data_IF_135348881159
#
_entry.id   IF_135348881159
#
_cell.length_a   1.000
_cell.length_b   1.000
_cell.length_c   1.000
_cell.angle_alpha   90.00
_cell.angle_beta   90.00
_cell.angle_gamma   90.00
#
_symmetry.space_group_name_H-M   'P 1'
#
loop_
_entity.id
_entity.type
_entity.pdbx_description
1 polymer ?
#
# COMPACT_ATOMS: atom_id res chain seq x y z
N UNK A 1 -19.42 27.55 -13.40
CA UNK A 1 -18.05 26.98 -13.80
C UNK A 1 -17.07 27.60 -12.73
N UNK A 2 -17.88 28.82 -12.02
CA UNK A 2 -16.78 29.21 -10.51
C UNK A 2 -16.67 28.65 -9.77
N UNK A 3 -17.80 27.92 -9.00
CA UNK A 3 -18.15 26.91 -8.19
C UNK A 3 -16.87 26.11 -7.96
N UNK A 4 -15.92 25.71 -9.21
CA UNK A 4 -14.95 24.07 -9.70
C UNK A 4 -13.88 24.73 -9.34
N UNK A 5 -13.64 26.30 -10.43
CA UNK A 5 -12.61 26.78 -10.15
C UNK A 5 -12.17 27.58 -8.84
N UNK A 6 -12.82 27.79 -7.74
CA UNK A 6 -12.74 27.60 -6.11
C UNK A 6 -12.19 26.90 -5.75
N UNK A 7 -13.13 25.64 -5.40
CA UNK A 7 -12.50 24.67 -5.32
C UNK A 7 -11.33 23.72 -5.71
N UNK A 8 -10.95 23.88 -7.31
CA UNK A 8 -9.67 24.11 -7.11
C UNK A 8 -8.79 24.62 -6.71
N UNK A 9 -8.92 26.11 -6.94
CA UNK A 9 -8.02 27.03 -5.84
C UNK A 9 -7.87 26.86 -4.75
N UNK A 10 -8.87 26.52 -3.86
CA UNK A 10 -8.66 26.21 -2.30
C UNK A 10 -7.74 24.64 -1.74
N UNK A 11 -7.72 23.50 -2.99
CA UNK A 11 -7.03 22.57 -3.23
C UNK A 11 -5.46 22.78 -3.57
N UNK A 12 -5.22 23.31 -4.66
CA UNK A 12 -3.70 23.66 -5.02
C UNK A 12 -2.98 25.00 -4.61
N UNK A 13 -3.51 25.53 -3.71
CA UNK A 13 -3.02 26.87 -2.68
C UNK A 13 -1.98 26.21 -1.83
N UNK A 14 -2.56 24.89 -1.62
CA UNK A 14 -1.64 24.38 0.01
C UNK A 14 -0.93 23.18 -0.57
N UNK A 15 -0.85 22.65 -2.11
CA UNK A 15 -0.05 21.80 -2.65
C UNK A 15 1.33 22.58 -2.70
N UNK A 16 2.54 22.05 -2.13
CA UNK A 16 3.53 21.80 -2.70
C UNK A 16 3.81 22.46 -4.41
N UNK A 17 4.53 23.52 -5.06
CA UNK A 17 4.58 22.91 -6.37
C UNK A 17 5.28 21.95 -6.73
N UNK A 18 6.17 21.25 -6.44
CA UNK A 18 6.67 19.55 -6.19
C UNK A 18 5.72 18.95 -6.54
N UNK A 19 4.67 19.11 -5.66
CA UNK A 19 3.16 17.85 -5.67
C UNK A 19 2.58 18.39 -7.01
N UNK A 20 2.11 19.42 -7.70
CA UNK A 20 1.56 20.30 -8.72
C UNK A 20 2.66 19.42 -9.89
N UNK A 21 3.39 19.66 -9.84
CA UNK A 21 4.94 19.09 -10.95
C UNK A 21 4.47 17.68 -10.92
N UNK A 22 4.96 17.26 -9.92
CA UNK A 22 4.79 15.44 -9.85
C UNK A 22 3.60 14.77 -10.41
N UNK A 23 2.41 15.41 -9.82
CA UNK A 23 1.17 15.02 -10.38
C UNK A 23 1.08 14.95 -12.04
N UNK A 24 1.22 16.25 -12.59
CA UNK A 24 1.62 16.08 -14.22
C UNK A 24 3.00 14.96 -14.87
N UNK A 25 3.60 15.12 -14.38
CA UNK A 25 4.74 14.19 -14.49
C UNK A 25 4.12 12.62 -14.37
N UNK A 26 3.75 12.64 -13.17
CA UNK A 26 3.14 11.17 -13.14
C UNK A 26 2.16 10.87 -13.75
N UNK A 27 1.03 11.89 -14.58
CA UNK A 27 -0.07 11.65 -15.19
C UNK A 27 0.67 11.40 -16.91
N UNK A 28 1.82 11.88 -17.14
CA UNK A 28 2.49 11.43 -18.16
C UNK A 28 3.06 10.31 -18.40
N UNK A 29 3.81 9.83 -17.35
CA UNK A 29 4.45 8.52 -17.05
C UNK A 29 3.29 7.55 -17.67
N UNK A 30 2.59 7.68 -16.41
CA UNK A 30 1.44 6.73 -16.82
C UNK A 30 0.97 6.46 -18.07
N UNK A 31 1.35 7.26 -18.97
CA UNK A 31 0.81 7.19 -20.27
C UNK A 31 2.24 6.24 -21.31
N UNK A 32 3.15 5.78 -20.37
CA UNK A 32 3.74 5.04 -21.13
C UNK A 32 4.10 3.55 -20.29
N UNK A 33 3.46 2.73 -21.11
CA UNK A 33 3.29 1.23 -20.48
C UNK A 33 4.98 0.35 -20.58
N UNK A 34 4.98 -0.03 -19.34
CA UNK A 34 6.52 -1.07 -19.23
C UNK A 34 7.86 0.04 -19.79
N UNK A 35 7.43 1.37 -19.58
CA UNK A 35 8.74 2.00 -20.71
C UNK A 35 9.64 2.02 -19.26
N UNK A 36 11.19 1.51 -19.31
CA UNK A 36 12.19 1.14 -18.53
C UNK A 36 12.46 0.46 -17.63
N UNK A 37 11.38 -0.66 -17.46
CA UNK A 37 11.56 -1.63 -16.67
C UNK A 37 12.97 -2.86 -17.29
N UNK A 38 13.15 -2.64 -16.64
CA UNK A 38 14.61 -3.54 -16.82
C UNK A 38 14.83 -5.02 -16.87
N UNK A 39 15.13 -5.93 -17.96
CA UNK A 39 15.46 -7.62 -17.75
C UNK A 39 15.82 -7.69 -16.21
N UNK A 40 15.27 -8.96 -15.60
CA UNK A 40 15.72 -9.07 -14.52
C UNK A 40 16.79 -9.65 -14.83
N UNK A 41 17.61 -9.84 -13.69
CA UNK A 41 18.49 -10.54 -13.81
C UNK A 41 18.33 -12.45 -14.01
N UNK A 42 19.47 -12.90 -14.92
CA UNK A 42 19.30 -14.82 -14.36
C UNK A 42 19.57 -15.08 -13.04
N UNK A 43 18.60 -15.94 -12.96
CA UNK A 43 18.48 -16.84 -11.50
C UNK A 43 18.40 -15.82 -10.13
N UNK A 44 17.51 -14.84 -10.08
CA UNK A 44 17.31 -14.28 -9.01
C UNK A 44 16.67 -15.51 -7.55
N UNK A 45 17.35 -15.04 -6.90
CA UNK A 45 17.01 -15.46 -5.28
C UNK A 45 16.64 -14.73 -4.63
N UNK A 46 15.18 -14.76 -3.95
CA UNK A 46 14.81 -13.92 -2.63
C UNK A 46 15.52 -14.49 -1.35
N UNK A 47 15.88 -13.53 -0.69
CA UNK A 47 16.70 -13.82 0.65
C UNK A 47 15.65 -13.92 1.87
N UNK A 48 14.89 -13.18 1.94
CA UNK A 48 13.76 -13.09 3.20
C UNK A 48 12.77 -14.16 3.04
N UNK A 49 13.44 -14.47 4.51
CA UNK A 49 12.44 -15.99 4.76
C UNK A 49 11.13 -15.74 5.56
N UNK A 50 10.17 -16.55 5.25
CA UNK A 50 8.75 -16.33 5.81
C UNK A 50 8.96 -16.01 7.02
N UNK A 51 8.13 -15.28 7.71
CA UNK A 51 8.86 -14.58 9.25
C UNK A 51 7.40 -14.89 10.53
N UNK A 52 7.18 -15.68 11.00
CA UNK A 52 6.43 -15.72 11.50
C UNK A 52 5.49 -14.50 12.80
N UNK A 53 6.23 -13.92 12.92
CA UNK A 53 6.44 -13.25 13.91
C UNK A 53 5.35 -11.55 13.26
N UNK A 54 5.08 -11.76 12.22
CA UNK A 54 4.50 -10.41 11.47
C UNK A 54 3.05 -10.90 12.26
N UNK A 55 2.65 -10.15 13.01
CA UNK A 55 0.63 -10.31 13.47
C UNK A 55 0.53 -9.93 11.47
N UNK A 56 0.11 -11.22 11.60
CA UNK A 56 -0.70 -11.13 10.30
C UNK A 56 -1.91 -10.77 10.33
N UNK A 57 -3.18 -9.56 10.00
CA UNK A 57 -4.27 -9.69 10.62
C UNK A 57 -5.15 -8.93 8.99
N UNK A 58 -5.79 -10.10 8.81
CA UNK A 58 -6.95 -10.09 7.70
C UNK A 58 -8.07 -10.85 8.22
N UNK A 59 -8.57 -9.75 9.20
CA UNK A 59 -9.60 -10.31 10.31
C UNK A 59 -11.17 -10.77 8.91
N UNK A 60 -10.89 -10.63 7.69
CA UNK A 60 -12.17 -10.30 6.67
C UNK A 60 -12.50 -11.55 6.02
N UNK A 61 -11.12 -12.20 4.65
CA UNK A 61 -10.71 -13.27 4.68
C UNK A 61 -10.84 -14.23 5.78
N UNK A 62 -11.35 -15.30 4.77
CA UNK A 62 -10.68 -16.71 5.20
C UNK A 62 -10.50 -17.56 3.96
N UNK A 63 -9.57 -18.40 4.44
CA UNK A 63 -9.00 -19.67 3.11
C UNK A 63 -9.67 -20.36 1.93
N UNK A 64 -11.33 -20.79 2.48
CA UNK A 64 -12.23 -21.16 1.54
C UNK A 64 -13.03 -20.17 0.77
N UNK A 65 -12.90 -18.87 1.33
CA UNK A 65 -13.36 -17.66 0.31
C UNK A 65 -12.39 -17.75 -0.61
N UNK A 66 -11.52 -17.72 -0.26
CA UNK A 66 -10.50 -17.24 -1.44
C UNK A 66 -10.11 -18.02 -2.53
N UNK A 67 -9.95 -19.54 -1.69
CA UNK A 67 -10.23 -20.59 -2.73
C UNK A 67 -11.20 -20.43 -3.88
N UNK A 68 -12.68 -20.43 -3.45
CA UNK A 68 -13.76 -19.86 -3.87
C UNK A 68 -13.83 -18.95 -4.73
N UNK A 69 -12.71 -18.65 -5.14
CA UNK A 69 -12.74 -16.87 -5.89
C UNK A 69 -13.37 -15.72 -5.21
N UNK A 70 -13.93 -15.86 -3.69
CA UNK A 70 -14.50 -14.94 -3.17
C UNK A 70 -14.04 -14.25 -1.99
N UNK A 71 -13.85 -12.58 -2.31
CA UNK A 71 -13.30 -11.68 -0.86
C UNK A 71 -13.90 -10.87 -0.52
N UNK A 72 -13.58 -10.35 0.38
CA UNK A 72 -14.31 -9.27 1.60
C UNK A 72 -13.25 -8.32 1.87
N UNK A 73 -13.47 -6.82 1.49
CA UNK A 73 -12.79 -5.74 1.73
C UNK A 73 -13.66 -4.49 2.06
N UNK A 74 -13.70 -3.89 3.30
CA UNK A 74 -14.38 -2.77 3.70
C UNK A 74 -15.79 -3.26 3.87
N UNK A 75 -16.07 -4.00 4.10
CA UNK A 75 -17.43 -4.94 4.57
C UNK A 75 -18.35 -5.38 3.50
N UNK A 76 -17.53 -5.11 2.71
CA UNK A 76 -18.04 -5.56 0.95
C UNK A 76 -17.40 -6.96 0.33
N UNK A 77 -18.37 -8.17 0.96
CA UNK A 77 -18.31 -9.49 -0.02
C UNK A 77 -18.16 -9.50 -1.63
N UNK A 78 -17.58 -9.90 -2.50
CA UNK A 78 -17.58 -10.46 -3.90
C UNK A 78 -16.95 -11.86 -4.26
N UNK A 79 -18.02 -12.29 -5.23
CA UNK A 79 -17.08 -13.27 -5.58
C UNK A 79 -16.81 -13.03 -7.19
N UNK A 80 -15.83 -13.24 -7.40
CA UNK A 80 -14.71 -12.72 -8.56
C UNK A 80 -14.76 -13.69 -9.39
N UNK A 81 -15.37 -15.15 -8.93
CA UNK A 81 -15.34 -16.31 -9.57
C UNK A 81 -13.44 -16.91 -9.70
N UNK A 82 -13.11 -18.06 -10.61
CA UNK A 82 -11.90 -18.98 -10.64
C UNK A 82 -12.03 -18.78 -12.23
N UNK A 83 -10.71 -18.59 -13.02
CA UNK A 83 -9.87 -17.45 -12.54
C UNK A 83 -10.68 -16.12 -11.67
N UNK A 84 -9.99 -15.78 -10.59
CA UNK A 84 -10.39 -14.55 -10.11
C UNK A 84 -9.71 -13.57 -11.43
N UNK A 85 -11.48 -12.65 -11.69
CA UNK A 85 -11.60 -11.12 -11.82
C UNK A 85 -10.54 -10.39 -11.48
N UNK A 86 -9.31 -9.78 -11.57
CA UNK A 86 -8.44 -8.84 -10.91
C UNK A 86 -8.88 -7.80 -11.31
N UNK A 87 -9.23 -7.04 -12.28
CA UNK A 87 -10.29 -5.95 -12.43
C UNK A 87 -11.21 -5.96 -11.60
N UNK A 88 -12.12 -6.48 -11.62
CA UNK A 88 -13.47 -6.38 -10.50
C UNK A 88 -13.57 -5.04 -11.04
N UNK A 89 -14.40 -4.64 -12.49
CA UNK A 89 -15.13 -2.95 -12.74
C UNK A 89 -15.97 -2.45 -11.79
N UNK A 90 -16.61 -3.32 -11.25
CA UNK A 90 -17.61 -2.90 -10.55
C UNK A 90 -17.71 -2.47 -9.16
N UNK A 91 -16.41 -2.73 -9.01
CA UNK A 91 -16.16 -2.09 -7.23
C UNK A 91 -15.24 -1.06 -7.56
N UNK A 92 -15.72 -0.53 -6.13
CA UNK A 92 -15.15 1.12 -5.81
C UNK A 92 -13.60 1.03 -5.80
N UNK A 93 -12.52 2.01 -6.33
CA UNK A 93 -11.53 1.91 -6.48
C UNK A 93 -10.48 1.38 -4.98
N UNK A 94 -10.53 1.81 -4.01
CA UNK A 94 -10.20 1.18 -2.83
C UNK A 94 -10.77 -0.39 -2.66
N UNK A 95 -11.45 -1.01 -2.81
CA UNK A 95 -12.06 -2.09 -2.80
C UNK A 95 -11.50 -2.62 -3.50
N UNK A 96 -10.56 -2.42 -5.17
CA UNK A 96 -9.62 -2.73 -5.88
C UNK A 96 -8.37 -2.74 -5.55
N UNK A 97 -7.90 -1.32 -4.61
CA UNK A 97 -6.75 -1.54 -4.11
C UNK A 97 -6.75 -2.86 -2.98
N UNK A 98 -6.89 -3.28 -1.85
CA UNK A 98 -7.58 -4.16 -1.21
C UNK A 98 -6.96 -5.77 -2.29
N UNK A 99 -8.32 -5.47 -3.10
CA UNK A 99 -7.56 -6.97 -4.08
C UNK A 99 -6.64 -6.89 -4.26
N UNK A 100 -5.55 -6.14 -4.99
CA UNK A 100 -4.37 -5.73 -5.11
C UNK A 100 -2.89 -5.44 -4.31
N UNK A 101 -3.22 -5.87 -2.95
CA UNK A 101 -2.48 -5.63 -1.57
C UNK A 101 -1.89 -7.29 -1.04
N UNK A 102 -3.14 -8.07 -1.11
CA UNK A 102 -2.32 -9.65 -1.04
C UNK A 102 -2.28 -9.74 0.51
N UNK A 103 -2.63 -8.79 1.03
CA UNK A 103 -2.67 -9.18 2.83
C UNK A 103 -3.24 -10.28 3.67
N UNK A 104 -3.87 -10.84 2.34
CA UNK A 104 -4.93 -12.29 2.74
C UNK A 104 -3.64 -13.33 2.23
N UNK A 105 -2.48 -13.25 1.93
CA UNK A 105 -1.78 -14.65 1.80
C UNK A 105 -1.82 -15.24 2.57
N UNK A 106 -1.09 -14.69 4.13
CA UNK A 106 -0.92 -15.64 4.88
C UNK A 106 -1.59 -16.73 5.44
N UNK A 107 -3.16 -16.47 4.85
CA UNK A 107 -4.35 -17.19 5.19
C UNK A 107 -4.16 -18.69 4.26
N UNK A 108 -3.15 -18.62 3.56
CA UNK A 108 -3.40 -19.73 1.98
C UNK A 108 -1.86 -20.45 2.56
N UNK A 109 -1.68 -22.23 2.10
CA UNK A 109 -0.68 -23.09 2.31
C UNK A 109 0.46 -22.53 1.35
N UNK A 110 1.22 -22.53 0.73
CA UNK A 110 2.26 -22.42 0.37
C UNK A 110 2.24 -22.39 -1.06
N UNK A 111 1.91 -23.82 -1.80
CA UNK A 111 1.60 -24.38 -2.89
C UNK A 111 0.44 -23.64 -3.11
N UNK A 112 -0.67 -22.92 -2.49
CA UNK A 112 -2.27 -21.84 -3.08
C UNK A 112 -1.78 -20.71 -2.81
N UNK A 113 -0.54 -19.90 -2.14
CA UNK A 113 -0.03 -19.27 -2.29
C UNK A 113 0.48 -18.26 -3.79
N UNK A 114 1.41 -19.23 -4.61
CA UNK A 114 2.16 -19.52 -5.39
C UNK A 114 0.94 -20.01 -6.49
N UNK A 115 0.20 -20.80 -6.36
CA UNK A 115 -0.96 -20.52 -7.60
C UNK A 115 -1.54 -19.39 -7.89
N UNK A 116 -2.04 -18.75 -6.85
CA UNK A 116 -2.99 -17.52 -6.64
C UNK A 116 -2.12 -16.00 -7.49
N UNK A 117 -0.50 -15.84 -6.71
CA UNK A 117 0.51 -15.32 -7.43
C UNK A 117 0.30 -15.36 -9.26
N UNK A 118 0.62 -16.73 -9.20
CA UNK A 118 0.81 -16.82 -10.84
C UNK A 118 -0.49 -16.28 -11.48
N UNK A 119 -1.83 -16.73 -11.15
CA UNK A 119 -2.99 -16.24 -11.84
C UNK A 119 -2.61 -14.74 -11.49
N UNK A 120 -2.74 -14.08 -10.59
CA UNK A 120 -2.42 -12.16 -10.93
C UNK A 120 -1.31 -11.81 -11.75
N UNK A 121 0.11 -12.56 -11.91
CA UNK A 121 0.62 -12.19 -13.11
C UNK A 121 0.68 -12.58 -14.35
N UNK A 122 -0.40 -13.78 -14.53
CA UNK A 122 -1.14 -13.68 -15.89
C UNK A 122 -2.00 -12.89 -16.23
N UNK A 123 -3.14 -12.46 -14.96
CA UNK A 123 -3.78 -11.59 -15.62
C UNK A 123 -3.64 -10.14 -15.83
N UNK A 124 -2.30 -9.80 -14.93
CA UNK A 124 -2.13 -8.29 -14.50
C UNK A 124 -0.23 -7.52 -15.29
N UNK A 125 0.12 -8.18 -16.64
CA UNK A 125 1.02 -7.16 -17.08
C UNK A 125 1.47 -6.57 -16.49
N UNK A 126 3.07 -5.96 -16.77
CA UNK A 126 3.37 -4.83 -16.61
C UNK A 126 2.62 -3.82 -17.05
N UNK A 127 2.13 -2.85 -16.64
CA UNK A 127 1.20 -1.49 -17.49
C UNK A 127 0.67 -0.93 -15.88
N UNK A 128 -0.83 -0.51 -16.62
CA UNK A 128 -1.48 0.41 -16.25
C UNK A 128 -2.64 0.08 -16.13
N UNK A 129 -2.79 -0.89 -15.51
CA UNK A 129 -3.69 -1.85 -14.45
C UNK A 129 -4.01 -1.04 -13.10
N UNK A 130 -4.68 -1.20 -12.31
CA UNK A 130 -5.13 -0.79 -10.98
C UNK A 130 -4.01 -1.48 -9.88
N UNK A 131 -3.77 -2.86 -10.31
CA UNK A 131 -2.83 -3.61 -9.76
C UNK A 131 -1.38 -2.95 -9.61
N UNK A 132 -0.79 -2.05 -10.90
CA UNK A 132 0.58 -1.27 -11.15
C UNK A 132 0.62 -0.29 -10.29
N UNK A 133 -0.62 0.49 -9.89
CA UNK A 133 -0.39 1.81 -9.11
C UNK A 133 0.38 1.59 -8.28
N UNK A 134 1.55 2.24 -7.57
CA UNK A 134 2.17 2.55 -6.93
C UNK A 134 2.17 2.03 -5.43
N UNK A 135 0.63 2.79 -5.07
CA UNK A 135 0.07 2.56 -3.59
C UNK A 135 -0.18 0.51 -3.48
N UNK A 136 -1.08 0.21 -4.62
CA UNK A 136 -1.03 -1.20 -3.98
C UNK A 136 -0.01 -1.98 -4.67
N UNK A 137 0.77 -1.56 -5.27
CA UNK A 137 2.32 -2.50 -5.91
C UNK A 137 3.20 -2.45 -4.59
N UNK A 138 3.28 -1.31 -3.91
CA UNK A 138 4.09 -1.07 -2.55
C UNK A 138 3.63 -2.28 -1.27
N UNK A 139 2.10 -1.99 -0.92
CA UNK A 139 1.63 -3.18 -0.52
C UNK A 139 1.82 -5.03 -1.07
N UNK A 140 1.37 -5.02 -1.82
CA UNK A 140 2.05 -6.49 -2.91
C UNK A 140 3.27 -6.78 -2.44
N UNK A 141 4.80 -5.99 -3.15
CA UNK A 141 5.87 -5.81 -2.25
C UNK A 141 5.53 -6.80 -1.13
N UNK A 142 5.17 -6.06 -0.12
CA UNK A 142 5.59 -5.85 0.97
C UNK A 142 5.40 -7.38 1.45
N UNK A 143 4.02 -7.55 0.98
CA UNK A 143 3.22 -9.11 1.22
C UNK A 143 4.46 -10.20 0.46
N UNK A 144 4.94 -10.13 -0.93
CA UNK A 144 5.06 -11.20 -1.33
C UNK A 144 6.36 -11.55 -0.70
N UNK A 145 7.23 -10.30 -0.14
CA UNK A 145 8.56 -10.19 0.52
C UNK A 145 8.40 -11.16 1.64
N UNK A 146 7.07 -10.68 2.67
CA UNK A 146 7.19 -11.21 3.65
C UNK A 146 7.03 -13.23 3.51
N UNK A 147 6.10 -13.68 2.44
CA UNK A 147 5.60 -14.68 1.81
C UNK A 147 7.03 -15.42 1.37
N UNK A 148 8.25 -14.85 1.46
CA UNK A 148 9.69 -15.15 1.10
C UNK A 148 9.21 -16.56 -0.02
N UNK A 149 9.05 -15.86 -1.37
CA UNK A 149 8.57 -17.24 -2.36
C UNK A 149 10.43 -17.35 -2.78
N UNK A 150 9.94 -18.56 -3.53
CA UNK A 150 11.34 -19.39 -4.05
C UNK A 150 11.38 -19.61 -5.94
N UNK A 151 9.90 -18.98 -6.15
CA UNK A 151 9.49 -19.53 -7.14
C UNK A 151 9.82 -18.69 -8.15
N UNK A 152 10.66 -19.17 -9.67
CA UNK A 152 11.46 -18.10 -10.14
C UNK A 152 10.69 -17.16 -10.77
N UNK A 153 9.04 -17.42 -11.50
CA UNK A 153 8.74 -16.56 -11.99
C UNK A 153 7.96 -15.65 -11.03
N UNK A 154 7.85 -15.95 -9.40
CA UNK A 154 7.60 -14.83 -8.75
C UNK A 154 8.76 -14.33 -8.23
N UNK A 155 9.53 -14.24 -8.30
CA UNK A 155 10.94 -14.05 -8.51
C UNK A 155 11.25 -12.95 -9.14
N UNK A 156 10.61 -13.37 -10.65
CA UNK A 156 10.79 -12.01 -11.74
C UNK A 156 10.05 -10.82 -11.44
N UNK A 157 8.59 -11.47 -10.97
CA UNK A 157 7.79 -10.44 -10.79
C UNK A 157 7.79 -9.57 -10.30
N UNK A 158 8.01 -9.83 -8.92
CA UNK A 158 8.51 -9.18 -7.85
C UNK A 158 9.64 -7.98 -7.79
N UNK A 159 10.59 -8.88 -8.70
CA UNK A 159 12.10 -7.61 -8.90
C UNK A 159 11.31 -6.69 -9.97
N UNK A 160 10.02 -7.15 -10.92
CA UNK A 160 9.66 -6.24 -12.23
C UNK A 160 8.93 -5.32 -11.27
N UNK A 161 8.17 -5.54 -9.88
CA UNK A 161 7.40 -5.00 -9.52
C UNK A 161 7.90 -3.87 -8.79
N UNK A 162 9.27 -4.08 -7.91
CA UNK A 162 9.98 -3.33 -7.57
C UNK A 162 10.29 -2.18 -8.23
N UNK A 163 11.36 -2.49 -9.14
CA UNK A 163 11.77 -2.02 -10.49
C UNK A 163 10.86 -0.77 -10.76
N UNK A 164 9.23 -0.98 -11.11
CA UNK A 164 8.37 -0.22 -11.57
C UNK A 164 8.12 0.73 -10.53
N UNK A 165 8.52 0.09 -8.93
CA UNK A 165 8.11 1.49 -8.48
C UNK A 165 8.92 2.27 -8.25
N UNK A 166 9.86 2.00 -8.15
CA UNK A 166 11.36 2.53 -7.89
C UNK A 166 11.10 4.00 -8.72
N UNK A 167 10.95 3.56 -10.44
CA UNK A 167 10.62 4.68 -11.53
C UNK A 167 9.40 5.90 -11.32
N UNK A 168 8.62 5.27 -10.37
CA UNK A 168 7.25 5.93 -10.29
C UNK A 168 6.79 6.05 -8.62
N UNK A 169 7.42 6.28 -8.01
CA UNK A 169 7.55 6.70 -6.54
C UNK A 169 6.26 7.71 -6.42
N UNK A 170 5.37 7.70 -5.71
CA UNK A 170 4.25 9.30 -5.75
C UNK A 170 5.26 10.18 -4.38
N UNK A 171 5.77 10.51 -5.17
CA UNK A 171 6.35 11.69 -4.62
C UNK A 171 5.41 13.12 -3.90
N UNK A 172 4.52 13.05 -5.18
CA UNK A 172 3.29 14.35 -4.62
C UNK A 172 2.25 13.77 -4.06
N UNK A 173 1.82 12.68 -3.49
CA UNK A 173 1.41 12.60 -2.11
C UNK A 173 2.44 12.55 -0.95
N UNK A 174 2.42 13.42 -0.65
CA UNK A 174 3.18 13.11 0.64
C UNK A 174 2.54 12.43 1.87
N UNK A 175 2.99 12.23 2.71
CA UNK A 175 2.23 11.14 4.09
C UNK A 175 2.64 9.67 3.69
N UNK A 176 1.46 9.14 3.93
CA UNK A 176 1.71 7.73 3.85
C UNK A 176 2.15 6.86 3.34
N UNK A 177 1.51 7.28 1.76
CA UNK A 177 1.50 6.41 0.65
C UNK A 177 3.27 6.81 0.21
N UNK A 178 3.72 7.83 0.24
CA UNK A 178 4.96 8.20 0.07
C UNK A 178 6.07 7.39 0.69
N UNK A 179 6.05 7.11 2.14
CA UNK A 179 6.27 5.97 3.25
C UNK A 179 6.27 4.57 2.62
N UNK A 180 4.95 4.23 2.69
CA UNK A 180 4.83 3.48 1.89
C UNK A 180 5.63 2.84 0.78
N UNK A 181 5.44 3.68 -0.44
CA UNK A 181 6.74 3.14 -1.08
C UNK A 181 8.17 3.04 -0.91
N UNK A 182 8.71 3.99 0.39
CA UNK A 182 9.86 3.62 0.40
C UNK A 182 9.84 2.33 1.61
N UNK A 183 8.95 1.69 2.42
CA UNK A 183 9.28 0.41 2.45
C UNK A 183 9.39 -0.56 1.94
N UNK A 184 8.30 -0.68 0.75
CA UNK A 184 8.55 -1.61 -0.39
C UNK A 184 9.72 -1.54 -0.81
N UNK A 185 10.57 -0.36 -1.37
CA UNK A 185 11.88 -0.65 -1.69
C UNK A 185 12.97 -1.15 -0.72
N UNK A 186 12.50 -0.64 0.62
CA UNK A 186 13.37 -1.23 1.66
C UNK A 186 13.75 -2.84 1.79
N UNK A 187 12.00 -3.51 1.85
CA UNK A 187 11.84 -4.58 1.70
C UNK A 187 12.41 -5.72 0.20
N UNK A 188 12.01 -5.25 -0.54
CA UNK A 188 12.80 -5.61 -2.33
C UNK A 188 14.34 -5.57 -2.49
N UNK A 189 14.51 -4.92 -1.85
CA UNK A 189 16.56 -3.73 -1.80
C UNK A 189 16.88 -5.14 -1.18
N UNK A 190 16.30 -5.51 0.32
CA UNK A 190 16.53 -6.83 1.25
C UNK A 190 16.73 -8.30 0.65
N UNK A 191 15.18 -8.14 0.21
CA UNK A 191 15.17 -9.94 -0.57
C UNK A 191 15.90 -9.88 -1.59
N UNK A 192 16.03 -8.85 -2.58
CA UNK A 192 17.64 -9.26 -3.84
C UNK A 192 18.86 -8.97 -3.25
N UNK A 193 19.17 -8.67 -1.75
CA UNK A 193 20.66 -8.12 -1.52
C UNK A 193 21.36 -8.69 -2.67
N UNK A 194 22.28 -7.95 -3.19
CA UNK A 194 23.21 -8.01 -3.85
C UNK A 194 23.28 -8.71 -5.39
N UNK A 195 21.97 -8.43 -5.53
CA UNK A 195 21.09 -8.78 -7.49
C UNK A 195 20.54 -7.25 -8.11
N UNK A 196 20.96 -7.09 -9.26
CA UNK A 196 20.41 -5.87 -10.25
C UNK A 196 20.85 -4.90 -9.27
N UNK A 197 19.50 -4.12 -9.45
CA UNK A 197 19.37 -2.50 -9.09
C UNK A 197 18.97 -2.85 -7.19
N UNK A 198 18.89 -3.85 -6.84
CA UNK A 198 18.07 -3.94 -5.55
C UNK A 198 19.20 -2.97 -4.33
N UNK A 199 20.27 -2.53 -4.39
CA UNK A 199 21.35 -1.73 -3.64
C UNK A 199 20.66 -0.48 -3.98
N UNK A 200 20.06 0.45 -4.69
CA UNK A 200 19.45 1.29 -5.38
C UNK A 200 18.60 1.49 -4.52
N UNK A 201 17.05 0.44 -4.95
CA UNK A 201 16.31 0.79 -3.73
C UNK A 201 16.29 0.47 -2.46
N UNK A 202 17.41 -0.09 -1.81
CA UNK A 202 17.33 -0.02 -0.18
C UNK A 202 18.07 1.10 -0.14
N UNK A 203 19.21 1.80 -0.90
CA UNK A 203 19.26 3.40 -0.53
C UNK A 203 18.31 3.99 -0.32
N UNK A 204 17.56 3.99 -1.83
CA UNK A 204 16.43 5.22 -1.89
C UNK A 204 15.18 5.30 -0.51
N UNK A 205 14.61 3.76 -0.42
CA UNK A 205 13.89 3.08 0.63
C UNK A 205 14.09 4.28 1.75
N UNK A 206 15.62 3.98 2.11
CA UNK A 206 16.43 4.40 3.65
C UNK A 206 16.14 5.99 3.40
N UNK A 207 16.63 6.37 2.12
CA UNK A 207 16.83 7.79 2.20
C UNK A 207 15.30 8.70 2.36
N UNK A 208 14.23 8.05 1.63
CA UNK A 208 12.90 9.09 1.76
C UNK A 208 12.61 8.15 3.47
N UNK A 209 12.54 7.32 3.76
CA UNK A 209 12.36 7.33 5.18
C UNK A 209 13.09 7.81 6.34
N UNK A 210 14.46 8.04 6.11
CA UNK A 210 14.71 9.32 7.17
C UNK A 210 14.28 11.13 6.50
N UNK A 211 13.95 11.23 5.43
CA UNK A 211 13.61 12.80 5.72
C UNK A 211 12.22 12.82 5.88
N UNK A 212 11.33 11.72 5.88
CA UNK A 212 10.03 11.86 6.16
C UNK A 212 9.45 11.46 7.55
N UNK A 213 9.88 10.47 8.05
CA UNK A 213 9.59 10.43 9.09
C UNK A 213 9.75 11.56 9.97
N UNK A 214 10.69 12.88 10.35
CA UNK A 214 10.51 13.66 11.42
C UNK A 214 9.27 14.65 10.96
N UNK A 215 9.01 14.68 9.95
CA UNK A 215 8.07 15.51 8.87
C UNK A 215 6.37 14.69 9.47
N UNK A 216 6.76 13.62 9.81
CA UNK A 216 5.32 12.59 10.41
C UNK A 216 4.83 12.79 11.74
N UNK A 217 5.90 12.48 12.68
CA UNK A 217 6.32 12.55 13.97
C UNK A 217 5.84 14.25 14.56
N UNK A 218 6.20 15.09 14.17
CA UNK A 218 5.68 16.76 14.19
C UNK A 218 4.80 17.23 13.88
N UNK A 219 3.69 15.96 13.12
CA UNK A 219 3.04 16.70 12.36
C UNK A 219 1.63 16.51 13.90
N UNK A 220 2.09 15.59 14.57
CA UNK A 220 0.46 15.61 15.58
C UNK A 220 -0.70 14.36 15.01
N UNK A 221 -1.27 14.05 15.95
CA UNK A 221 -2.31 13.37 15.59
C UNK A 221 -3.54 13.31 14.64
N UNK A 222 -3.30 14.90 13.85
CA UNK A 222 -4.11 15.09 12.92
C UNK A 222 -3.00 15.14 11.48
N UNK A 223 -1.62 15.15 11.51
CA UNK A 223 -1.04 14.77 10.49
C UNK A 223 -1.05 12.91 9.74
N UNK A 224 -2.21 12.18 10.63
CA UNK A 224 -2.26 10.76 10.05
C UNK A 224 -3.09 10.60 9.13
N UNK A 225 -3.75 11.52 8.60
CA UNK A 225 -4.90 11.52 7.74
C UNK A 225 -3.94 10.70 6.14
N UNK A 226 -4.98 9.37 6.26
CA UNK A 226 -4.52 8.51 4.67
C UNK A 226 -4.43 7.19 4.95
N UNK A 227 -4.93 6.47 5.98
CA UNK A 227 -5.22 4.82 6.17
C UNK A 227 -6.26 5.13 7.51
N UNK A 228 -7.33 4.12 7.47
CA UNK A 228 -8.70 4.33 8.26
C UNK A 228 -9.34 5.62 9.06
N UNK A 229 -10.48 6.04 8.39
CA UNK A 229 -11.53 6.73 8.83
C UNK A 229 -12.00 5.09 9.54
N UNK A 230 -11.79 5.24 10.87
CA UNK A 230 -12.43 4.25 11.75
C UNK A 230 -13.66 5.45 11.48
N UNK A 231 -15.14 4.04 11.02
CA UNK A 231 -16.37 4.89 11.49
C UNK A 231 -16.73 4.64 12.65
N UNK A 232 -16.12 6.04 13.65
CA UNK A 232 -17.28 5.98 14.99
C UNK A 232 -18.23 6.07 14.52
N UNK A 233 -19.25 5.21 15.05
CA UNK A 233 -20.69 5.17 14.91
C UNK A 233 -20.86 6.39 16.33
N UNK A 234 -21.43 7.33 15.44
CA UNK A 234 -22.38 8.30 16.43
C UNK A 234 -23.72 7.66 16.08
N UNK A 235 -24.12 7.13 17.44
CA UNK A 235 -25.50 6.95 17.32
C UNK A 235 -26.49 7.81 17.00
N UNK A 236 -27.44 7.86 16.36
CA UNK A 236 -28.07 8.78 16.12
C UNK A 236 -29.53 8.98 17.63
N UNK A 237 -29.57 9.82 17.65
CA UNK A 237 -29.98 10.08 19.58
C UNK A 237 -31.03 11.21 18.59
N UNK A 238 -32.64 11.41 18.84
CA UNK A 238 -33.33 12.13 18.37
C UNK A 238 -34.54 12.96 19.57
N UNK A 239 -33.52 13.86 20.04
CA UNK A 239 -33.67 14.81 21.17
C UNK A 239 -33.33 16.11 21.46
N UNK A 240 -33.45 17.21 20.64
CA UNK A 240 -33.83 18.71 21.46
C UNK A 240 -32.42 19.18 22.10
N UNK A 241 -32.35 20.29 22.13
CA UNK A 241 -31.38 21.49 21.94
C UNK A 241 -31.31 21.73 23.56
N UNK A 242 -29.76 21.05 24.47
CA UNK A 242 -29.26 21.00 25.72
C UNK A 242 -27.89 21.71 25.57
N UNK A 243 -27.86 23.10 26.10
CA UNK A 243 -26.66 23.72 26.74
C UNK A 243 -25.14 23.08 26.82
N UNK A 244 -24.53 23.40 26.13
CA UNK A 244 -22.69 23.69 26.36
C UNK A 244 -22.62 23.66 27.87
N UNK A 245 -21.97 23.04 28.45
CA UNK A 245 -20.97 23.16 29.78
C UNK A 245 -19.66 22.33 29.76
N UNK A 246 -18.89 23.31 29.19
CA UNK A 246 -17.38 22.83 29.50
C UNK A 246 -16.67 22.58 31.20
N UNK A 247 -16.38 21.17 31.17
CA UNK A 247 -15.74 20.85 32.11
C UNK A 247 -14.04 19.63 31.83
N UNK A 248 -13.10 20.89 31.26
CA UNK A 248 -11.88 20.18 31.79
C UNK A 248 -11.35 19.43 32.59
N UNK A 249 -11.48 17.91 32.49
CA UNK A 249 -10.90 16.33 33.65
C UNK A 249 -8.97 16.54 33.37
N UNK A 250 -8.71 16.95 34.33
CA UNK A 250 -7.38 16.63 34.18
C UNK A 250 -7.13 15.16 34.08
N UNK A 251 -6.58 14.48 33.48
CA UNK A 251 -5.78 13.12 33.98
C UNK A 251 -4.72 13.09 34.10
N UNK A 252 -4.40 12.83 35.38
CA UNK A 252 -3.05 12.92 36.47
C UNK A 252 -2.22 12.09 35.22
N UNK A 253 -0.81 12.35 35.20
CA UNK A 253 0.43 11.31 34.97
C UNK A 253 0.46 9.82 36.13
N UNK A 254 1.06 9.12 35.33
CA UNK A 254 1.61 8.07 35.53
C UNK A 254 3.16 7.78 36.22
N UNK A 255 3.62 7.79 37.09
CA UNK A 255 5.25 8.14 37.31
C UNK A 255 6.01 7.08 36.71
N UNK A 256 7.20 7.31 35.97
CA UNK A 256 8.44 6.65 35.48
C UNK A 256 9.32 6.05 36.76
N UNK A 257 9.27 5.13 36.92
CA UNK A 257 10.33 4.50 38.33
C UNK A 257 11.57 4.12 37.36
N UNK A 258 12.80 4.47 37.65
CA UNK A 258 14.03 3.73 37.00
C UNK A 258 14.85 2.80 38.41
N UNK A 259 15.30 1.81 38.20
CA UNK A 259 15.38 1.78 39.57
C UNK A 259 16.40 0.15 38.89
N UNK A 260 17.58 0.46 38.36
CA UNK A 260 18.77 -0.68 38.33
C UNK A 260 18.79 -1.83 37.65
#
# INVERSE_FOLDING_TARGET
MLGTAVRYFHTVRYLRPCQVVGRLVAMTRRRLPGFGLPEPPAGLQGGLQPFRQFLHHDPWNSREDILAGTFRFLDVRRKLGRPVDWQAEGMPLLWRYNLHYFNYLPLLARDEQVTLSREWIKANPPGRTVGWQPYPTSLRIVNWCKAGFKDPALLESLYLQAAHLYRNLESYMLGNHYLENARALVFAGVNFAGQGEAAAWLKKGRQIIRRETPEQIRAGPQGLSGSAQSVACRGYDPAGPGRCSSSYGRFSGIPYTSER
#
